data_IF_196389229652
#
_entry.id   IF_196389229652
#
_cell.length_a   1.000
_cell.length_b   1.000
_cell.length_c   1.000
_cell.angle_alpha   90.00
_cell.angle_beta   90.00
_cell.angle_gamma   90.00
#
_symmetry.space_group_name_H-M   'P 1'
#
loop_
_entity.id
_entity.type
_entity.pdbx_description
1 polymer ?
#
# COMPACT_ATOMS: atom_id res chain seq x y z
N UNK A 1 44.57 1.61 -8.88
CA UNK A 1 44.83 2.70 -8.91
C UNK A 1 43.55 3.44 -9.14
N UNK A 2 42.54 4.44 -8.23
CA UNK A 2 41.26 5.12 -8.61
C UNK A 2 41.98 6.09 -9.81
N UNK A 3 41.69 6.13 -10.91
CA UNK A 3 41.63 7.29 -11.73
C UNK A 3 41.67 8.79 -11.51
N UNK A 4 42.05 9.07 -10.74
CA UNK A 4 41.82 10.62 -10.09
C UNK A 4 41.05 11.84 -11.44
N UNK A 5 40.19 11.71 -11.28
CA UNK A 5 39.68 12.85 -12.64
C UNK A 5 40.26 14.46 -12.69
N UNK A 6 40.74 14.03 -14.11
CA UNK A 6 41.23 15.48 -13.47
C UNK A 6 40.54 16.73 -13.39
N UNK A 7 40.46 17.81 -12.13
CA UNK A 7 39.69 18.35 -11.83
C UNK A 7 40.20 19.59 -12.24
N UNK A 8 39.46 20.33 -12.76
CA UNK A 8 40.14 22.03 -13.74
C UNK A 8 38.52 23.08 -13.06
N UNK A 9 39.56 24.15 -12.58
CA UNK A 9 38.88 25.08 -12.10
C UNK A 9 38.47 25.77 -12.86
N UNK A 10 37.47 26.72 -13.01
CA UNK A 10 36.71 28.15 -14.12
C UNK A 10 36.00 28.43 -13.07
N UNK A 11 36.10 30.07 -13.39
CA UNK A 11 35.34 30.80 -12.86
C UNK A 11 34.23 31.03 -13.82
N UNK A 12 32.84 31.60 -13.12
CA UNK A 12 31.66 31.30 -13.59
C UNK A 12 31.16 32.21 -12.91
N UNK A 13 29.91 33.20 -13.44
CA UNK A 13 28.59 33.79 -12.91
C UNK A 13 27.44 33.26 -12.80
N UNK A 14 27.12 33.08 -11.42
CA UNK A 14 25.81 32.90 -11.26
C UNK A 14 24.54 33.25 -11.33
N UNK A 15 23.50 33.66 -11.87
CA UNK A 15 22.29 34.65 -11.47
C UNK A 15 22.10 34.31 -9.68
N UNK A 16 21.75 35.00 -8.87
CA UNK A 16 21.42 35.02 -7.52
C UNK A 16 20.34 34.01 -6.93
N UNK A 17 19.43 33.78 -7.31
CA UNK A 17 18.07 33.17 -7.81
C UNK A 17 19.13 31.16 -8.03
N UNK A 18 19.41 31.12 -8.79
CA UNK A 18 19.95 29.98 -8.94
C UNK A 18 21.05 29.43 -8.19
N UNK A 19 21.96 30.40 -7.21
CA UNK A 19 23.05 30.36 -6.37
C UNK A 19 21.72 29.86 -4.84
N UNK A 20 21.37 30.58 -5.10
CA UNK A 20 20.29 30.12 -3.51
C UNK A 20 19.79 29.21 -3.45
N UNK A 21 19.29 28.44 -4.80
CA UNK A 21 18.59 27.27 -5.12
C UNK A 21 19.75 25.94 -5.29
N UNK A 22 21.18 25.94 -5.55
CA UNK A 22 21.92 25.37 -5.24
C UNK A 22 22.34 25.47 -3.91
N UNK A 23 22.93 26.37 -3.31
CA UNK A 23 22.50 26.37 -1.93
C UNK A 23 21.89 25.22 -0.91
N UNK A 24 20.35 25.65 -1.51
CA UNK A 24 19.55 24.85 -0.48
C UNK A 24 19.59 23.19 -0.95
N UNK A 25 19.98 23.19 -2.10
CA UNK A 25 20.02 21.54 -2.55
C UNK A 25 21.23 21.05 -2.24
N UNK A 26 22.31 22.05 -1.77
CA UNK A 26 23.58 21.36 -1.03
C UNK A 26 22.84 21.13 0.23
N UNK A 27 22.50 21.80 1.09
CA UNK A 27 21.74 21.44 2.27
C UNK A 27 20.88 20.02 2.42
N UNK A 28 20.18 20.03 1.58
CA UNK A 28 19.23 19.25 1.61
C UNK A 28 19.77 17.88 1.24
N UNK A 29 20.73 17.52 0.51
CA UNK A 29 21.28 16.40 -0.13
C UNK A 29 22.47 16.07 1.39
N UNK A 30 22.77 16.91 2.27
CA UNK A 30 24.05 16.90 2.81
C UNK A 30 25.08 16.77 2.12
N UNK A 31 25.58 17.60 1.02
CA UNK A 31 26.63 17.25 0.10
C UNK A 31 27.48 18.42 0.97
N UNK A 32 29.12 18.24 0.85
CA UNK A 32 30.08 18.80 1.60
C UNK A 32 30.89 19.82 1.25
N UNK A 33 30.41 20.15 -0.10
CA UNK A 33 30.65 21.58 -0.62
C UNK A 33 30.13 21.90 -1.96
N UNK A 34 29.39 23.21 -2.16
CA UNK A 34 28.82 23.06 -3.57
C UNK A 34 29.36 23.15 -4.47
N UNK A 35 30.49 23.13 -5.10
CA UNK A 35 31.38 22.11 -6.37
C UNK A 35 30.66 20.72 -6.74
N UNK A 36 30.39 19.90 -5.70
CA UNK A 36 29.62 18.43 -5.75
C UNK A 36 28.28 18.99 -6.24
N UNK A 37 27.68 20.21 -5.43
CA UNK A 37 26.24 19.90 -6.03
C UNK A 37 26.35 20.56 -7.29
N UNK A 38 26.90 21.62 -7.68
CA UNK A 38 27.59 22.19 -8.74
C UNK A 38 27.66 21.02 -9.98
N UNK A 39 28.27 20.48 -9.32
CA UNK A 39 28.88 19.41 -11.06
C UNK A 39 27.62 18.52 -11.17
N UNK A 40 26.82 17.78 -9.82
CA UNK A 40 25.44 16.66 -10.19
C UNK A 40 24.66 17.29 -10.45
N UNK A 41 24.60 18.41 -10.63
CA UNK A 41 23.09 19.62 -11.32
C UNK A 41 23.42 19.79 -12.90
N UNK A 42 24.89 19.98 -12.97
CA UNK A 42 25.43 20.03 -14.42
C UNK A 42 25.10 18.92 -15.02
N UNK A 43 25.58 17.75 -14.55
CA UNK A 43 25.51 16.35 -14.98
C UNK A 43 23.94 15.70 -15.05
N UNK A 44 23.23 16.21 -14.35
CA UNK A 44 21.62 16.04 -14.21
C UNK A 44 21.25 16.59 -15.76
N UNK A 45 21.62 18.04 -16.04
CA UNK A 45 21.43 18.71 -17.21
C UNK A 45 22.20 18.43 -18.31
N UNK A 46 23.30 18.00 -18.04
CA UNK A 46 23.97 17.91 -19.65
C UNK A 46 24.34 16.52 -19.82
N UNK A 47 23.91 15.34 -19.03
CA UNK A 47 24.09 14.13 -19.78
C UNK A 47 22.58 13.35 -18.94
N UNK A 48 21.90 13.16 -20.37
CA UNK A 48 20.87 12.48 -20.07
C UNK A 48 20.44 11.14 -19.42
N UNK A 49 21.91 10.27 -19.86
CA UNK A 49 21.93 9.24 -18.74
C UNK A 49 21.81 9.25 -17.62
N UNK A 50 22.63 10.22 -16.90
CA UNK A 50 22.04 9.95 -15.22
C UNK A 50 20.52 10.73 -14.93
N UNK A 51 19.83 11.50 -16.31
CA UNK A 51 18.36 11.06 -15.64
C UNK A 51 17.64 9.89 -15.60
N UNK A 52 17.75 8.77 -16.04
CA UNK A 52 17.47 7.74 -16.63
C UNK A 52 17.57 6.63 -15.27
N UNK A 53 18.44 7.28 -14.10
CA UNK A 53 18.74 6.04 -13.03
C UNK A 53 17.98 6.24 -12.01
N UNK A 54 17.37 7.17 -11.97
CA UNK A 54 16.35 7.33 -11.10
C UNK A 54 14.98 7.26 -11.76
N UNK A 55 14.87 7.53 -13.11
CA UNK A 55 13.51 7.30 -13.59
C UNK A 55 13.34 5.42 -13.65
N UNK A 56 14.27 4.86 -13.53
CA UNK A 56 14.58 3.29 -14.12
C UNK A 56 13.88 2.82 -12.45
N UNK A 57 14.47 3.74 -11.24
CA UNK A 57 13.57 3.08 -10.15
C UNK A 57 12.36 3.58 -9.66
N UNK A 58 12.10 4.86 -10.42
CA UNK A 58 10.41 5.08 -10.27
C UNK A 58 9.26 3.73 -10.93
N UNK A 59 10.02 3.94 -12.12
CA UNK A 59 8.99 2.77 -13.38
C UNK A 59 9.17 1.23 -12.57
N UNK A 60 10.60 1.55 -11.96
CA UNK A 60 10.73 -0.37 -11.11
C UNK A 60 9.60 -0.44 -10.16
N UNK A 61 9.75 0.76 -9.17
CA UNK A 61 8.37 1.28 -8.24
C UNK A 61 7.12 0.73 -9.01
N UNK A 62 7.00 1.54 -9.96
CA UNK A 62 5.54 1.55 -10.45
C UNK A 62 5.02 -0.19 -11.00
N UNK A 63 6.10 -0.88 -11.43
CA UNK A 63 5.85 -2.27 -12.09
C UNK A 63 5.72 -3.10 -10.75
N UNK A 64 6.51 -3.00 -10.04
CA UNK A 64 6.22 -3.60 -8.35
C UNK A 64 4.88 -3.52 -7.96
N UNK A 65 4.79 -2.38 -7.44
CA UNK A 65 3.19 -1.84 -7.22
C UNK A 65 1.87 -2.46 -8.05
N UNK A 66 2.33 -2.13 -9.66
CA UNK A 66 1.13 -2.82 -10.40
C UNK A 66 1.34 -4.63 -9.90
N UNK A 67 1.87 -5.21 -10.32
CA UNK A 67 2.20 -6.68 -9.68
C UNK A 67 1.62 -7.05 -8.33
N UNK A 68 1.95 -6.23 -7.50
CA UNK A 68 1.39 -6.41 -5.72
C UNK A 68 -0.30 -6.30 -5.97
N UNK A 69 -0.88 -5.32 -7.06
CA UNK A 69 -1.79 -4.66 -6.78
C UNK A 69 -2.43 -5.57 -7.58
N UNK A 70 -2.11 -6.58 -8.52
CA UNK A 70 -2.79 -7.43 -9.48
C UNK A 70 -3.08 -8.68 -8.75
N UNK A 71 -1.88 -9.25 -8.04
CA UNK A 71 -1.63 -10.44 -7.44
C UNK A 71 -3.07 -10.32 -6.32
N UNK A 72 -3.04 -9.23 -5.15
CA UNK A 72 -4.06 -8.80 -4.84
C UNK A 72 -5.09 -8.44 -5.40
N UNK A 73 -5.93 -8.75 -6.11
CA UNK A 73 -7.23 -8.64 -6.54
C UNK A 73 -7.56 -9.86 -6.85
N UNK A 74 -6.78 -10.56 -7.51
CA UNK A 74 -6.75 -11.86 -8.26
C UNK A 74 -7.19 -13.30 -6.77
N UNK A 75 -6.11 -12.77 -5.09
CA UNK A 75 -6.20 -13.40 -4.26
C UNK A 75 -7.93 -12.81 -3.62
N UNK A 76 -7.96 -11.86 -3.49
CA UNK A 76 -9.03 -11.46 -3.35
C UNK A 76 -10.59 -12.07 -3.80
N UNK A 77 -10.28 -11.59 -5.61
CA UNK A 77 -11.13 -12.24 -5.86
C UNK A 77 -11.67 -14.13 -5.60
N UNK A 78 -10.88 -15.07 -5.56
CA UNK A 78 -10.74 -16.35 -4.95
C UNK A 78 -11.19 -16.72 -3.69
N UNK A 79 -10.80 -15.73 -3.04
CA UNK A 79 -11.34 -15.49 -1.20
C UNK A 79 -12.87 -15.38 -1.16
N UNK A 80 -13.27 -14.03 -1.77
CA UNK A 80 -14.67 -14.23 -2.42
C UNK A 80 -15.64 -15.04 -2.53
N UNK A 81 -15.30 -15.84 -3.55
CA UNK A 81 -15.68 -16.84 -4.08
C UNK A 81 -15.85 -17.75 -3.35
N UNK A 82 -14.61 -18.49 -2.23
CA UNK A 82 -14.85 -19.59 -1.31
C UNK A 82 -15.70 -19.35 -0.52
N UNK A 83 -15.58 -17.87 -0.04
CA UNK A 83 -16.44 -17.31 0.78
C UNK A 83 -17.89 -17.07 0.33
N UNK A 84 -18.60 -17.30 -0.75
CA UNK A 84 -19.63 -17.30 -1.16
C UNK A 84 -20.17 -18.75 -1.24
N UNK A 85 -18.94 -19.45 -2.37
CA UNK A 85 -19.65 -21.06 -2.01
C UNK A 85 -19.94 -21.57 -0.60
N UNK A 86 -18.77 -21.48 0.22
CA UNK A 86 -19.27 -21.84 1.54
C UNK A 86 -20.11 -21.21 2.75
N UNK A 87 -20.75 -20.25 1.83
CA UNK A 87 -21.84 -19.68 2.01
C UNK A 87 -23.21 -20.72 1.56
N UNK A 88 -23.01 -20.72 0.73
CA UNK A 88 -23.91 -21.36 -0.34
C UNK A 88 -24.21 -22.95 0.58
N UNK A 89 -23.04 -23.61 0.58
CA UNK A 89 -23.22 -24.66 0.84
C UNK A 89 -23.40 -24.86 2.37
N UNK A 90 -23.46 -23.99 3.14
CA UNK A 90 -23.63 -24.18 4.68
C UNK A 90 -24.65 -24.13 4.48
N UNK A 91 -25.58 -23.00 3.52
CA UNK A 91 -26.86 -22.88 3.87
C UNK A 91 -28.09 -24.01 3.20
N UNK A 92 -27.26 -24.74 2.07
CA UNK A 92 -27.86 -26.27 1.59
C UNK A 92 -28.17 -27.45 2.76
N UNK A 93 -26.49 -27.30 3.15
CA UNK A 93 -26.37 -28.50 3.94
C UNK A 93 -27.33 -28.25 5.30
N UNK A 94 -27.51 -26.37 6.26
CA UNK A 94 -28.66 -26.15 7.05
C UNK A 94 -29.89 -26.59 6.67
N UNK A 95 -30.45 -26.42 5.75
CA UNK A 95 -32.26 -26.58 5.13
C UNK A 95 -31.80 -27.87 5.05
N UNK A 96 -30.99 -28.96 4.77
CA UNK A 96 -31.33 -30.30 4.69
C UNK A 96 -31.22 -31.26 5.38
N UNK A 97 -30.48 -29.99 6.84
CA UNK A 97 -30.82 -31.25 8.08
C UNK A 97 -31.47 -30.31 9.19
N UNK A 98 -31.92 -29.21 8.91
CA UNK A 98 -32.99 -28.72 9.40
C UNK A 98 -34.42 -29.21 9.41
N UNK A 99 -35.31 -29.86 10.74
CA UNK A 99 -35.98 -30.52 10.88
C UNK A 99 -37.38 -28.95 10.36
N UNK A 100 -38.48 -29.64 9.75
CA UNK A 100 -39.50 -28.47 9.41
C UNK A 100 -40.08 -28.19 11.24
N UNK A 101 -39.90 -27.09 11.53
CA UNK A 101 -40.77 -26.55 12.48
C UNK A 101 -41.94 -26.67 12.51
N UNK A 102 -42.55 -27.38 14.06
CA UNK A 102 -43.90 -27.56 14.38
C UNK A 102 -44.89 -26.39 13.78
N UNK A 103 -45.89 -25.97 13.66
CA UNK A 103 -46.54 -24.94 13.73
C UNK A 103 -47.31 -23.90 14.75
N UNK A 104 -46.74 -24.79 15.87
CA UNK A 104 -47.08 -24.31 17.24
C UNK A 104 -46.06 -23.82 18.15
N UNK A 105 -44.55 -24.03 17.36
CA UNK A 105 -43.59 -23.72 17.85
C UNK A 105 -42.48 -22.50 17.57
N UNK A 106 -43.36 -22.31 16.05
CA UNK A 106 -42.83 -21.24 14.92
C UNK A 106 -42.54 -19.87 15.56
N UNK A 107 -43.20 -19.27 16.98
CA UNK A 107 -43.77 -18.56 17.06
C UNK A 107 -42.58 -18.28 17.94
N UNK A 108 -42.06 -19.30 18.70
CA UNK A 108 -41.16 -19.01 20.01
C UNK A 108 -39.70 -19.27 19.31
N UNK A 109 -39.62 -20.45 18.18
CA UNK A 109 -38.38 -20.42 17.45
C UNK A 109 -37.76 -18.76 16.26
N UNK A 110 -38.92 -18.39 16.18
CA UNK A 110 -38.50 -16.82 15.48
C UNK A 110 -38.05 -16.03 16.24
N UNK A 111 -38.87 -16.00 17.28
CA UNK A 111 -38.12 -14.89 18.67
C UNK A 111 -36.82 -15.39 19.35
N UNK A 112 -36.54 -16.55 19.38
CA UNK A 112 -34.89 -17.19 19.71
C UNK A 112 -34.39 -17.21 18.48
N UNK A 113 -34.84 -17.29 17.80
CA UNK A 113 -33.62 -16.84 16.20
C UNK A 113 -33.28 -15.51 15.90
N UNK A 114 -34.45 -14.40 16.14
CA UNK A 114 -34.12 -13.12 16.25
C UNK A 114 -33.60 -12.54 17.36
N UNK A 115 -33.81 -13.07 18.56
CA UNK A 115 -32.65 -13.08 19.78
C UNK A 115 -31.14 -13.22 19.63
N UNK A 116 -30.67 -14.42 19.02
CA UNK A 116 -29.49 -14.78 18.57
C UNK A 116 -28.74 -13.81 17.60
N UNK A 117 -29.90 -13.50 16.46
CA UNK A 117 -28.87 -12.48 15.40
C UNK A 117 -28.76 -11.34 16.23
N UNK A 118 -29.63 -10.54 16.94
CA UNK A 118 -29.42 -9.38 17.87
C UNK A 118 -27.74 -9.82 18.71
N UNK A 119 -28.11 -10.75 19.25
CA UNK A 119 -26.92 -10.65 20.00
C UNK A 119 -25.15 -10.86 19.17
N UNK A 120 -25.17 -12.07 17.84
CA UNK A 120 -24.52 -12.06 17.10
C UNK A 120 -24.28 -10.30 16.38
N UNK A 121 -25.26 -9.74 15.89
CA UNK A 121 -25.05 -8.39 15.62
C UNK A 121 -23.80 -7.79 16.42
N UNK A 122 -24.14 -7.60 17.74
CA UNK A 122 -23.65 -6.93 18.60
C UNK A 122 -22.38 -7.20 19.17
N UNK A 123 -22.21 -8.58 19.09
CA UNK A 123 -20.07 -8.82 19.13
C UNK A 123 -19.86 -8.65 17.72
N UNK A 124 -20.57 -8.43 16.90
CA UNK A 124 -19.66 -8.05 15.24
C UNK A 124 -19.65 -6.48 15.26
N UNK A 125 -20.40 -5.29 15.93
CA UNK A 125 -20.16 -4.34 16.37
C UNK A 125 -19.03 -4.27 17.22
N UNK A 126 -19.26 -4.75 18.48
CA UNK A 126 -17.83 -4.46 19.60
C UNK A 126 -16.29 -5.22 18.72
N UNK A 127 -16.73 -6.24 17.97
CA UNK A 127 -15.33 -7.09 17.03
C UNK A 127 -15.01 -5.77 16.58
N UNK A 128 -15.67 -5.10 15.89
CA UNK A 128 -15.33 -4.22 14.49
C UNK A 128 -14.39 -2.52 15.09
N UNK A 129 -15.22 -2.66 16.17
CA UNK A 129 -14.74 -1.41 17.21
C UNK A 129 -13.60 -1.67 17.80
N UNK A 130 -13.09 -2.92 18.26
CA UNK A 130 -11.60 -2.91 18.80
C UNK A 130 -10.90 -2.44 18.18
N UNK A 131 -9.82 -1.36 18.81
CA UNK A 131 -8.76 -0.97 17.71
C UNK A 131 -7.40 -1.69 17.96
N UNK A 132 -7.43 -2.65 18.96
CA UNK A 132 -6.23 -3.68 18.80
C UNK A 132 -5.67 -4.78 17.81
N UNK A 133 -7.25 -5.26 17.42
CA UNK A 133 -6.99 -6.50 15.91
C UNK A 133 -6.84 -5.37 14.52
N UNK A 134 -7.26 -4.26 14.09
CA UNK A 134 -6.98 -3.53 13.26
C UNK A 134 -5.19 -3.03 13.41
N UNK A 135 -4.72 -3.68 14.06
CA UNK A 135 -3.04 -2.87 14.43
C UNK A 135 -2.58 -4.28 14.45
N UNK A 136 -2.86 -5.57 14.31
CA UNK A 136 -2.11 -6.95 14.30
C UNK A 136 -2.45 -7.83 13.02
N UNK A 137 -2.89 -6.94 11.87
CA UNK A 137 -3.10 -7.45 10.77
C UNK A 137 -2.37 -6.63 9.79
N UNK A 138 -1.49 -5.95 10.56
CA UNK A 138 -0.68 -4.68 9.85
C UNK A 138 0.88 -5.06 10.35
N UNK A 139 1.29 -5.86 10.89
CA UNK A 139 2.36 -6.50 11.13
C UNK A 139 2.34 -8.22 10.63
#
# INVERSE_FOLDING_TARGET
MAKTEKRVQKTIQWDGDVLDALEKHNKQQRLNNLSAAANDAVRFALFPEYRSDRDKDVVKLMQDLRASLYEHRKNTARDLMILQEGLFQFVDVFFQHTHSIPKDELAAAKAQAKARLDDFMEQLVRKMQDPKRQAKEKE
#
